data_IF_195193478439
#
_entry.id   IF_195193478439
#
_cell.length_a   1.000
_cell.length_b   1.000
_cell.length_c   1.000
_cell.angle_alpha   90.00
_cell.angle_beta   90.00
_cell.angle_gamma   90.00
#
_symmetry.space_group_name_H-M   'P 1'
#
loop_
_entity.id
_entity.type
_entity.pdbx_description
1 polymer ?
#
# COMPACT_ATOMS: atom_id res chain seq x y z
N UNK A 1 -4.60 10.55 6.70
CA UNK A 1 -5.06 11.02 5.12
C UNK A 1 -4.76 8.99 4.73
N UNK A 2 -4.86 8.66 3.46
CA UNK A 2 -5.02 8.02 2.87
C UNK A 2 -3.83 7.91 1.73
N UNK A 3 -2.76 7.47 1.51
CA UNK A 3 -2.14 7.93 0.51
C UNK A 3 -1.43 6.78 -0.41
N UNK A 4 -1.63 7.30 -1.50
CA UNK A 4 -1.28 6.43 -2.69
C UNK A 4 -0.43 6.71 -4.19
N UNK A 5 0.24 5.36 -4.67
CA UNK A 5 0.90 6.01 -5.75
C UNK A 5 0.17 5.09 -7.05
N UNK A 6 0.09 6.20 -7.90
CA UNK A 6 -0.94 6.32 -9.00
C UNK A 6 -0.19 6.50 -10.07
N UNK A 7 -0.97 5.89 -11.15
CA UNK A 7 -0.79 6.25 -13.02
C UNK A 7 -1.90 6.69 -13.56
N UNK A 8 -2.21 7.22 -14.32
CA UNK A 8 -3.56 7.71 -15.01
C UNK A 8 -3.32 6.43 -16.54
N UNK A 9 -4.41 5.73 -16.28
CA UNK A 9 -4.91 4.91 -17.33
C UNK A 9 -4.48 5.51 -18.96
N UNK A 10 -4.24 4.45 -19.83
CA UNK A 10 -4.17 4.95 -21.19
C UNK A 10 -5.56 5.52 -21.54
N UNK A 11 -6.84 5.13 -21.52
CA UNK A 11 -7.84 5.23 -21.28
C UNK A 11 -8.35 6.61 -21.20
N UNK A 12 -8.19 7.68 -21.52
CA UNK A 12 -8.48 9.22 -21.39
C UNK A 12 -7.68 10.49 -22.20
N UNK A 13 -7.21 10.01 -22.97
CA UNK A 13 -6.24 10.97 -23.56
C UNK A 13 -6.52 11.79 -24.70
N UNK A 14 -7.82 10.40 -25.55
CA UNK A 14 -8.68 10.66 -26.59
C UNK A 14 -10.43 10.78 -26.31
N UNK A 15 -10.94 11.01 -25.10
CA UNK A 15 -12.23 10.95 -24.99
C UNK A 15 -12.70 12.89 -24.02
N UNK A 16 -11.72 13.24 -24.10
CA UNK A 16 -11.17 15.10 -23.65
C UNK A 16 -10.96 15.64 -24.58
N UNK A 17 -11.08 15.40 -25.54
CA UNK A 17 -10.76 15.95 -27.05
C UNK A 17 -12.06 16.25 -27.76
N UNK A 18 -13.36 15.34 -27.90
CA UNK A 18 -14.39 15.64 -28.48
C UNK A 18 -15.25 16.61 -27.90
N UNK A 19 -15.31 16.94 -26.65
CA UNK A 19 -16.25 17.14 -25.47
C UNK A 19 -15.64 18.74 -25.42
N UNK A 20 -14.52 18.93 -25.86
CA UNK A 20 -13.54 20.12 -25.79
C UNK A 20 -14.10 21.22 -26.76
N UNK A 21 -14.68 20.67 -27.48
CA UNK A 21 -15.16 21.67 -28.82
C UNK A 21 -16.51 22.52 -28.21
N UNK A 22 -16.58 23.25 -27.42
CA UNK A 22 -17.13 24.35 -26.96
C UNK A 22 -17.48 25.09 -25.45
N UNK A 23 -16.32 26.26 -25.54
CA UNK A 23 -17.09 27.17 -24.74
C UNK A 23 -16.74 27.51 -23.10
N UNK A 24 -15.67 27.96 -23.18
CA UNK A 24 -15.42 28.25 -21.56
C UNK A 24 -13.73 28.62 -21.06
N UNK A 25 -12.97 29.54 -21.24
CA UNK A 25 -11.84 29.88 -20.27
C UNK A 25 -11.52 28.95 -18.97
N UNK A 26 -10.25 28.33 -18.65
CA UNK A 26 -10.07 27.46 -17.50
C UNK A 26 -10.80 28.22 -16.73
N UNK A 27 -11.92 27.68 -15.87
CA UNK A 27 -12.49 27.46 -14.42
C UNK A 27 -11.49 28.31 -13.64
N UNK A 28 -10.57 28.10 -13.43
CA UNK A 28 -9.24 28.13 -12.22
C UNK A 28 -8.13 29.22 -12.77
N UNK A 29 -8.36 29.90 -13.74
CA UNK A 29 -7.57 30.85 -14.47
C UNK A 29 -5.97 29.76 -14.71
N UNK A 30 -5.92 28.37 -14.91
CA UNK A 30 -5.04 27.76 -15.30
C UNK A 30 -4.77 26.88 -16.22
N UNK A 31 -3.91 27.19 -17.40
CA UNK A 31 -3.95 25.60 -18.20
C UNK A 31 -3.87 24.58 -18.12
N UNK A 32 -4.71 24.05 -19.00
CA UNK A 32 -4.72 22.24 -18.28
C UNK A 32 -3.15 21.93 -18.72
N UNK A 33 -2.67 21.25 -17.57
CA UNK A 33 -1.56 20.92 -17.90
C UNK A 33 -1.55 19.54 -19.28
N UNK A 34 -0.87 19.58 -20.02
CA UNK A 34 -0.40 18.26 -21.03
C UNK A 34 0.03 17.46 -20.15
N UNK A 35 -1.11 16.56 -19.68
CA UNK A 35 -1.16 15.37 -18.89
C UNK A 35 -0.01 14.79 -19.15
N UNK A 36 1.01 14.37 -17.72
CA UNK A 36 2.51 14.11 -17.79
C UNK A 36 2.61 12.62 -18.51
N UNK A 37 3.42 12.49 -19.60
CA UNK A 37 3.30 11.18 -20.13
C UNK A 37 2.59 9.82 -19.49
N UNK A 38 1.75 9.38 -20.07
CA UNK A 38 1.14 8.29 -19.51
C UNK A 38 2.12 7.40 -19.16
N UNK A 39 1.53 7.05 -17.96
CA UNK A 39 2.23 5.78 -17.31
C UNK A 39 3.28 6.50 -16.45
N UNK A 40 3.73 8.08 -16.40
CA UNK A 40 4.07 8.64 -15.02
C UNK A 40 3.49 8.49 -13.52
N UNK A 41 4.79 8.07 -13.06
CA UNK A 41 3.54 7.58 -11.53
C UNK A 41 3.62 9.19 -10.46
N UNK A 42 2.51 8.91 -10.25
CA UNK A 42 2.26 10.42 -9.05
C UNK A 42 1.77 10.20 -7.96
N UNK A 43 2.12 10.48 -6.79
CA UNK A 43 1.81 10.93 -5.34
C UNK A 43 0.09 10.97 -5.12
N UNK A 44 -1.01 10.19 -4.53
CA UNK A 44 -1.90 11.06 -4.51
C UNK A 44 -2.47 10.67 -2.93
N UNK A 45 -3.89 11.20 -2.67
CA UNK A 45 -4.69 11.13 -1.11
C UNK A 45 -6.14 10.48 -2.07
N UNK A 46 -6.46 9.30 -1.53
CA UNK A 46 -7.42 9.08 -1.52
C UNK A 46 -8.82 8.77 -0.82
N UNK A 47 -9.48 9.92 -0.15
CA UNK A 47 -10.54 9.93 0.74
C UNK A 47 -11.12 8.90 0.36
N UNK A 48 -11.74 8.93 1.98
CA UNK A 48 -12.88 7.51 1.72
C UNK A 48 -14.16 8.20 1.93
N UNK A 49 -14.18 9.21 1.92
CA UNK A 49 -15.57 10.53 2.52
C UNK A 49 -15.43 11.60 2.09
N UNK A 50 -16.52 12.45 1.85
CA UNK A 50 -17.16 13.55 1.26
C UNK A 50 -17.10 13.61 0.17
N UNK A 51 -16.90 15.05 -0.89
CA UNK A 51 -17.13 14.82 -1.78
C UNK A 51 -15.93 14.29 -2.79
N UNK A 52 -14.77 14.13 -2.84
CA UNK A 52 -14.09 13.60 -3.83
C UNK A 52 -13.38 11.95 -2.97
N UNK A 53 -14.75 11.43 -2.17
CA UNK A 53 -14.13 9.87 -2.17
C UNK A 53 -14.04 8.93 -3.64
N UNK A 54 -14.71 9.38 -4.58
CA UNK A 54 -14.74 8.89 -6.00
C UNK A 54 -14.06 9.10 -6.66
N UNK A 55 -12.67 9.93 -6.40
CA UNK A 55 -11.29 10.71 -6.93
C UNK A 55 -10.27 10.17 -5.92
N UNK A 56 -9.22 10.29 -6.66
CA UNK A 56 -7.80 10.33 -6.35
C UNK A 56 -7.44 11.68 -6.55
N UNK A 57 -7.18 12.15 -5.36
CA UNK A 57 -6.69 13.60 -5.42
C UNK A 57 -4.87 13.68 -5.95
N UNK A 58 -4.79 14.46 -6.78
CA UNK A 58 -3.22 14.65 -7.15
C UNK A 58 -2.67 15.69 -6.12
N UNK A 59 -2.06 15.30 -5.19
CA UNK A 59 -0.88 16.20 -4.18
C UNK A 59 -0.14 16.86 -5.26
N UNK A 60 0.70 16.77 -5.74
CA UNK A 60 1.32 17.09 -6.60
C UNK A 60 0.92 18.53 -7.51
N UNK A 61 -0.12 18.33 -8.16
CA UNK A 61 -1.04 19.23 -9.35
C UNK A 61 -1.67 19.79 -7.84
N UNK A 62 -2.37 19.64 -6.55
CA UNK A 62 -3.00 20.61 -5.64
C UNK A 62 -2.23 21.27 -5.22
N UNK A 63 -1.12 21.08 -4.68
CA UNK A 63 0.33 22.29 -4.20
C UNK A 63 0.63 23.06 -4.97
N UNK A 64 1.10 22.69 -6.99
CA UNK A 64 1.21 23.24 -7.72
C UNK A 64 0.24 24.52 -8.03
N UNK A 65 -0.71 24.30 -7.77
CA UNK A 65 -1.92 25.18 -8.32
C UNK A 65 -2.07 26.15 -6.92
N UNK A 66 -2.06 26.13 -5.27
CA UNK A 66 -1.95 26.67 -4.77
C UNK A 66 -0.20 27.62 -4.59
N UNK A 67 0.83 26.99 -5.24
CA UNK A 67 1.96 27.77 -4.70
C UNK A 67 1.90 29.00 -5.96
N UNK A 68 0.85 28.81 -7.38
CA UNK A 68 1.20 29.48 -7.92
C UNK A 68 0.19 30.90 -7.85
N UNK A 69 -0.81 30.52 -6.91
CA UNK A 69 -1.68 31.29 -6.39
C UNK A 69 -1.12 32.24 -5.24
N UNK A 70 0.33 31.77 -4.19
CA UNK A 70 1.16 32.58 -3.54
C UNK A 70 1.98 33.19 -4.57
N UNK A 71 2.23 33.37 -6.04
CA UNK A 71 3.24 34.09 -6.91
C UNK A 71 4.67 33.21 -7.28
N UNK A 72 4.52 31.93 -6.60
CA UNK A 72 5.76 31.48 -6.99
C UNK A 72 6.52 31.21 -8.12
N UNK A 73 7.27 31.50 -8.79
CA UNK A 73 8.73 31.64 -10.05
C UNK A 73 7.94 30.15 -10.82
N UNK A 74 7.76 28.57 -9.99
CA UNK A 74 8.26 27.69 -10.75
C UNK A 74 7.06 26.89 -9.93
N UNK A 75 6.11 26.67 -9.64
CA UNK A 75 5.26 25.81 -8.79
C UNK A 75 5.78 24.68 -8.74
N UNK A 76 5.22 24.03 -10.40
CA UNK A 76 5.50 22.82 -10.28
C UNK A 76 6.73 21.85 -9.98
N UNK A 77 7.85 22.34 -9.83
CA UNK A 77 8.91 22.14 -9.60
C UNK A 77 9.14 21.95 -7.90
N UNK A 78 8.81 22.97 -7.44
CA UNK A 78 8.78 23.29 -5.83
C UNK A 78 7.43 22.57 -5.44
N UNK A 79 6.58 21.94 -5.95
CA UNK A 79 5.78 21.06 -5.50
C UNK A 79 6.36 19.18 -5.51
N UNK A 80 6.94 19.25 -6.80
CA UNK A 80 7.57 18.21 -6.98
C UNK A 80 9.11 17.70 -6.10
N UNK A 81 9.61 18.74 -5.69
CA UNK A 81 10.81 18.41 -4.51
C UNK A 81 9.74 18.59 -3.32
N UNK A 82 8.81 19.06 -2.94
CA UNK A 82 8.16 19.05 -1.38
C UNK A 82 7.32 17.67 -1.55
N UNK A 83 6.63 16.90 -2.38
CA UNK A 83 5.88 15.71 -2.80
C UNK A 83 6.81 15.00 -3.56
N UNK A 84 7.89 14.54 -3.42
CA UNK A 84 8.36 13.71 -4.68
C UNK A 84 7.56 12.42 -4.73
N UNK A 85 7.65 11.73 -6.18
CA UNK A 85 6.67 10.95 -6.62
C UNK A 85 6.59 9.41 -5.69
N UNK A 86 8.57 9.30 -5.84
CA UNK A 86 8.74 8.40 -5.09
C UNK A 86 8.37 7.86 -3.59
N UNK A 87 7.31 7.13 -3.41
CA UNK A 87 7.61 6.70 -1.84
C UNK A 87 8.35 6.75 -0.91
N UNK A 88 9.52 6.09 -1.15
CA UNK A 88 10.29 6.20 -0.23
C UNK A 88 11.12 7.44 -0.07
N UNK A 89 11.50 8.26 -1.11
CA UNK A 89 11.57 9.71 -1.21
C UNK A 89 11.29 10.56 -0.35
N UNK A 90 9.37 10.42 -0.10
CA UNK A 90 8.31 10.89 -0.06
C UNK A 90 8.56 10.63 2.11
N UNK A 91 8.55 8.96 2.30
CA UNK A 91 8.92 9.14 3.86
C UNK A 91 9.96 9.43 4.28
N UNK A 92 11.45 9.25 3.66
CA UNK A 92 12.19 9.93 4.29
C UNK A 92 12.62 11.57 4.38
N UNK A 93 11.71 12.02 3.53
CA UNK A 93 11.15 14.12 4.20
C UNK A 93 10.65 14.17 5.55
N UNK A 94 10.05 12.42 5.86
CA UNK A 94 9.09 12.83 7.11
C UNK A 94 8.21 13.65 6.98
N UNK A 95 7.96 14.66 7.97
CA UNK A 95 7.21 16.10 8.71
C UNK A 95 7.07 16.61 7.67
N UNK A 96 8.05 17.37 6.86
CA UNK A 96 8.28 17.92 5.41
C UNK A 96 7.38 17.77 4.29
N UNK A 97 7.00 16.59 3.75
CA UNK A 97 6.17 16.41 2.89
C UNK A 97 4.87 15.59 3.30
N UNK A 98 4.86 15.41 4.21
CA UNK A 98 3.43 14.93 5.09
C UNK A 98 2.92 16.70 5.32
N UNK A 99 3.37 17.61 5.80
CA UNK A 99 2.99 18.78 5.75
C UNK A 99 2.77 19.54 4.34
N UNK A 100 3.57 19.11 3.80
CA UNK A 100 3.15 19.64 2.14
C UNK A 100 2.05 18.88 1.51
N UNK A 101 1.47 17.97 2.21
CA UNK A 101 0.53 17.03 1.41
C UNK A 101 -0.77 17.12 2.19
N UNK A 102 -0.78 17.95 3.50
CA UNK A 102 -1.78 18.55 4.08
C UNK A 102 -1.81 19.85 3.82
N UNK A 103 -1.46 20.88 3.27
CA UNK A 103 -1.45 21.99 2.49
C UNK A 103 -2.26 21.75 1.59
N UNK A 104 -1.94 20.72 0.65
CA UNK A 104 -2.30 20.02 -0.71
C UNK A 104 -3.92 19.96 -0.59
N UNK A 105 -4.68 19.46 0.60
CA UNK A 105 -5.61 18.73 0.88
C UNK A 105 -6.56 19.96 1.15
N UNK A 106 -5.75 20.98 2.18
CA UNK A 106 -6.51 21.81 2.77
C UNK A 106 -6.98 22.95 1.15
N UNK A 107 -6.46 22.85 0.57
CA UNK A 107 -6.47 23.77 -0.78
C UNK A 107 -7.51 23.38 -1.94
N UNK A 108 -7.74 21.59 -1.74
CA UNK A 108 -8.52 21.43 -2.24
C UNK A 108 -9.87 21.30 -1.73
N UNK A 109 -9.70 20.81 -0.27
CA UNK A 109 -10.86 21.68 0.56
C UNK A 109 -11.82 22.99 0.73
N UNK A 110 -10.51 24.04 0.42
CA UNK A 110 -11.22 25.24 -0.30
C UNK A 110 -12.03 25.23 -1.27
N UNK A 111 -11.15 24.76 -2.54
CA UNK A 111 -11.62 25.33 -3.45
C UNK A 111 -12.75 24.48 -3.86
N UNK A 112 -12.90 23.52 -3.32
CA UNK A 112 -14.17 22.99 -3.35
C UNK A 112 -15.89 23.79 -3.00
N UNK A 113 -14.82 24.35 -1.78
CA UNK A 113 -16.32 25.43 -1.69
C UNK A 113 -16.79 26.69 -2.45
N UNK A 114 -15.80 26.57 -4.16
CA UNK A 114 -16.07 27.87 -5.09
C UNK A 114 -16.33 26.53 -5.99
N UNK A 115 -15.81 25.42 -6.63
CA UNK A 115 -15.91 25.20 -7.49
C UNK A 115 -16.33 23.18 -7.20
N UNK A 116 -17.02 23.24 -8.36
CA UNK A 116 -17.82 21.47 -7.97
C UNK A 116 -16.41 20.79 -8.72
N UNK A 117 -16.42 18.81 -8.15
CA UNK A 117 -15.39 18.41 -8.55
C UNK A 117 -15.15 18.11 -10.08
N UNK A 118 -15.90 18.21 -11.00
CA UNK A 118 -15.53 18.33 -12.41
C UNK A 118 -14.97 19.48 -12.95
N UNK A 119 -15.13 20.47 -12.36
CA UNK A 119 -14.25 21.76 -12.14
C UNK A 119 -12.40 21.06 -11.80
N UNK A 120 -12.32 20.81 -11.04
CA UNK A 120 -11.19 20.27 -9.88
C UNK A 120 -10.37 19.33 -10.98
N UNK A 121 -11.48 18.23 -11.68
CA UNK A 121 -11.26 17.19 -12.96
C UNK A 121 -10.56 17.50 -13.69
N UNK A 122 -10.99 18.68 -14.47
CA UNK A 122 -10.63 18.96 -15.82
C UNK A 122 -9.14 19.95 -15.41
N UNK A 123 -8.96 20.43 -14.38
CA UNK A 123 -7.78 20.84 -13.72
C UNK A 123 -6.46 20.32 -13.44
N UNK A 124 -6.75 18.77 -13.32
CA UNK A 124 -6.31 17.63 -12.98
C UNK A 124 -5.89 17.71 -11.83
N UNK A 125 -6.37 18.29 -10.43
CA UNK A 125 -6.76 17.92 -9.29
C UNK A 125 -7.22 16.61 -8.75
N UNK A 126 -8.15 16.11 -9.12
CA UNK A 126 -9.29 15.38 -9.21
C UNK A 126 -9.27 14.18 -10.48
N UNK A 127 -8.66 12.96 -10.03
CA UNK A 127 -8.50 12.18 -10.67
C UNK A 127 -9.64 10.93 -10.67
N UNK A 128 -10.76 10.49 -11.98
CA UNK A 128 -11.68 9.63 -10.97
C UNK A 128 -11.20 8.43 -10.56
N UNK A 129 -11.50 7.35 -9.76
CA UNK A 129 -11.04 6.27 -9.17
C UNK A 129 -10.59 5.24 -10.48
N UNK A 130 -11.88 5.08 -11.06
CA UNK A 130 -12.10 4.12 -12.29
C UNK A 130 -10.49 4.27 -13.76
N UNK A 131 -10.78 5.67 -13.46
CA UNK A 131 -9.54 6.00 -14.76
C UNK A 131 -7.79 5.55 -14.45
N UNK A 132 -7.50 5.58 -12.66
CA UNK A 132 -6.25 5.40 -12.25
C UNK A 132 -5.95 4.17 -11.74
N UNK A 133 -4.80 3.49 -12.26
CA UNK A 133 -3.89 2.35 -11.77
C UNK A 133 -2.97 2.41 -10.42
N UNK A 134 -3.53 2.25 -9.55
CA UNK A 134 -2.68 2.40 -8.11
C UNK A 134 -1.88 1.80 -8.08
N UNK A 135 -0.54 2.03 -7.51
CA UNK A 135 0.16 1.21 -7.09
C UNK A 135 0.96 1.01 -5.47
N UNK A 136 1.70 0.36 -5.43
CA UNK A 136 2.14 -0.22 -3.83
C UNK A 136 2.34 1.15 -3.32
N UNK A 137 1.66 1.54 -2.48
CA UNK A 137 2.24 2.71 -1.38
C UNK A 137 3.56 2.97 -1.20
N UNK A 138 4.13 1.83 -0.70
CA UNK A 138 5.54 1.74 -0.85
C UNK A 138 6.53 1.06 -1.77
N UNK A 139 7.16 1.08 -2.84
CA UNK A 139 7.56 0.25 -3.87
C UNK A 139 8.54 -0.67 -4.13
N UNK A 140 9.45 0.52 -3.13
CA UNK A 140 10.80 -0.70 -3.20
C UNK A 140 11.43 -0.53 -1.05
N UNK A 141 10.87 -1.27 -0.93
CA UNK A 141 11.57 -0.53 0.86
C UNK A 141 12.62 -1.52 1.04
N UNK A 142 13.57 -0.30 2.32
CA UNK A 142 14.29 -0.57 2.36
C UNK A 142 15.14 -2.43 2.48
N UNK A 143 13.83 -3.15 3.64
CA UNK A 143 13.79 -4.40 4.31
C UNK A 143 12.34 -4.55 4.35
N UNK A 144 11.89 -5.93 4.21
CA UNK A 144 10.74 -6.52 4.77
C UNK A 144 10.51 -7.44 5.88
N UNK A 145 10.54 -6.75 6.68
CA UNK A 145 10.73 -7.72 7.57
C UNK A 145 9.67 -8.63 8.39
N UNK A 146 9.42 -9.71 7.77
CA UNK A 146 7.97 -10.74 8.37
C UNK A 146 8.52 -11.30 9.58
N UNK A 147 7.08 -11.79 10.09
CA UNK A 147 7.02 -12.46 11.93
C UNK A 147 6.35 -13.71 11.02
N UNK A 148 7.47 -15.03 11.43
CA UNK A 148 6.07 -16.12 11.09
C UNK A 148 5.43 -16.35 12.99
N UNK A 149 4.46 -17.65 12.41
CA UNK A 149 3.39 -17.79 13.62
C UNK A 149 3.29 -16.57 14.48
N UNK A 150 2.75 -15.29 13.82
CA UNK A 150 2.34 -14.30 14.99
C UNK A 150 0.47 -14.74 15.54
N UNK A 151 0.40 -15.73 14.78
CA UNK A 151 -1.32 -15.62 15.42
C UNK A 151 -1.27 -17.07 16.08
N UNK A 152 -1.48 -17.66 17.48
CA UNK A 152 -1.69 -18.87 17.86
C UNK A 152 -2.70 -20.07 17.31
N UNK A 153 -3.97 -19.53 16.75
CA UNK A 153 -4.48 -20.58 15.64
C UNK A 153 -3.79 -20.74 14.75
N UNK A 154 -2.95 -19.75 14.22
CA UNK A 154 -2.11 -20.16 12.91
C UNK A 154 -1.08 -20.96 13.19
N UNK A 155 -0.38 -20.65 14.50
CA UNK A 155 0.70 -21.78 14.88
C UNK A 155 0.17 -22.92 15.16
N UNK A 156 -1.13 -23.40 15.57
CA UNK A 156 -2.30 -24.65 15.61
C UNK A 156 -1.82 -25.08 15.08
N UNK A 157 -2.88 -24.53 13.81
CA UNK A 157 -2.99 -25.39 12.31
C UNK A 157 -1.72 -25.86 11.82
N UNK A 158 -0.40 -25.33 11.58
CA UNK A 158 0.61 -25.77 11.34
C UNK A 158 1.33 -26.76 12.03
N UNK A 159 0.80 -27.08 13.41
CA UNK A 159 1.46 -28.35 14.06
C UNK A 159 1.93 -28.27 14.57
N UNK A 160 2.62 -26.52 15.02
CA UNK A 160 3.49 -25.92 15.72
C UNK A 160 2.99 -25.40 17.29
N UNK A 161 3.85 -25.13 18.28
CA UNK A 161 3.90 -24.36 19.56
C UNK A 161 3.93 -22.84 19.20
N UNK A 162 3.10 -21.68 19.36
CA UNK A 162 3.29 -20.21 18.88
C UNK A 162 5.00 -20.18 20.26
N UNK A 163 5.63 -19.64 19.15
CA UNK A 163 6.93 -19.16 19.74
C UNK A 163 7.21 -18.04 21.36
N UNK A 164 7.91 -18.68 22.00
CA UNK A 164 7.82 -17.37 23.09
C UNK A 164 8.73 -15.98 22.67
N UNK A 165 9.69 -16.11 21.64
CA UNK A 165 9.87 -14.56 20.78
C UNK A 165 9.40 -14.24 19.83
N UNK A 166 9.48 -13.64 18.85
CA UNK A 166 9.52 -12.97 17.66
C UNK A 166 10.12 -13.59 16.31
N UNK A 167 9.63 -14.41 15.66
CA UNK A 167 10.49 -14.92 14.56
C UNK A 167 10.71 -14.63 13.39
N UNK A 168 11.79 -13.69 13.55
CA UNK A 168 11.63 -12.41 11.90
C UNK A 168 12.71 -13.53 10.95
N UNK A 169 12.19 -12.85 9.93
CA UNK A 169 12.72 -13.32 8.35
C UNK A 169 12.38 -12.19 7.27
N UNK A 170 13.31 -11.85 6.54
CA UNK A 170 13.11 -11.35 5.37
C UNK A 170 12.00 -11.38 3.73
N UNK A 171 11.71 -10.75 3.61
CA UNK A 171 11.34 -10.96 2.55
C UNK A 171 11.69 -9.82 1.40
N UNK A 172 12.43 -10.14 -0.35
CA UNK A 172 12.84 -9.17 -0.96
C UNK A 172 12.23 -8.26 -1.35
N UNK A 173 12.71 -6.85 -1.31
CA UNK A 173 11.67 -5.98 -1.99
C UNK A 173 11.38 -6.07 -3.30
N UNK A 174 12.33 -6.84 -4.05
CA UNK A 174 11.82 -7.17 -5.47
C UNK A 174 10.44 -7.98 -5.81
N UNK A 175 9.99 -8.70 -4.35
CA UNK A 175 8.47 -8.92 -4.60
C UNK A 175 7.59 -8.33 -4.59
N UNK A 176 7.49 -7.05 -4.01
CA UNK A 176 6.46 -5.60 -4.19
C UNK A 176 5.75 -5.42 -5.00
N UNK A 177 4.48 -5.85 -5.29
CA UNK A 177 3.35 -5.18 -6.04
C UNK A 177 2.41 -4.81 -5.68
N UNK A 178 1.52 -4.14 -6.48
CA UNK A 178 0.55 -2.88 -5.79
C UNK A 178 -0.73 -3.81 -5.90
N UNK A 179 -1.68 -3.15 -6.12
CA UNK A 179 -3.33 -3.27 -6.42
C UNK A 179 -3.48 -3.32 -7.52
N UNK A 180 -4.09 -4.58 -7.89
CA UNK A 180 -4.52 -5.10 -8.81
C UNK A 180 -3.55 -5.62 -9.94
N UNK A 181 -2.35 -5.66 -9.48
CA UNK A 181 -0.93 -6.26 -10.22
C UNK A 181 -1.05 -7.88 -9.59
N UNK A 182 -0.30 -8.37 -10.59
CA UNK A 182 -0.78 -10.06 -10.84
C UNK A 182 0.34 -10.57 -10.14
N UNK A 183 -0.17 -11.68 -9.30
CA UNK A 183 1.13 -13.06 -8.31
C UNK A 183 0.76 -13.78 -9.41
N UNK A 184 2.35 -14.01 -9.92
CA UNK A 184 2.70 -15.00 -10.71
C UNK A 184 3.27 -15.90 -10.23
N UNK A 185 2.65 -16.95 -10.30
CA UNK A 185 3.49 -18.47 -10.28
C UNK A 185 4.37 -18.95 -10.44
N UNK A 186 5.58 -19.14 -9.77
CA UNK A 186 6.84 -19.50 -10.29
C UNK A 186 7.00 -20.75 -10.78
N UNK A 187 7.39 -21.35 -11.98
CA UNK A 187 7.87 -22.71 -12.63
C UNK A 187 8.16 -23.20 -11.64
N UNK A 188 9.05 -23.13 -10.51
CA UNK A 188 9.58 -23.96 -9.34
C UNK A 188 8.95 -24.72 -8.19
N UNK A 189 7.64 -23.87 -7.93
CA UNK A 189 6.69 -24.11 -7.52
C UNK A 189 5.36 -24.91 -7.64
N UNK A 190 4.93 -25.44 -6.71
CA UNK A 190 3.16 -26.40 -7.12
C UNK A 190 2.25 -25.49 -5.87
N UNK A 191 2.55 -25.40 -5.22
CA UNK A 191 2.65 -25.05 -3.62
C UNK A 191 2.49 -23.32 -3.05
N UNK A 192 2.09 -22.61 -4.23
CA UNK A 192 2.07 -21.34 -3.45
C UNK A 192 0.54 -20.83 -2.75
N UNK A 193 0.73 -20.34 -2.15
CA UNK A 193 -0.15 -20.01 -0.67
C UNK A 193 -0.48 -18.21 -0.50
N UNK A 194 -1.24 -18.16 0.42
CA UNK A 194 -2.12 -17.09 0.37
C UNK A 194 -1.79 -16.63 1.64
N UNK A 195 -1.20 -15.53 2.07
CA UNK A 195 -1.51 -14.83 3.45
C UNK A 195 -1.86 -13.57 3.74
N UNK A 196 -3.11 -13.35 3.84
CA UNK A 196 -3.64 -11.85 4.42
C UNK A 196 -2.88 -11.10 5.87
N UNK A 197 -2.05 -10.48 5.70
CA UNK A 197 -1.56 -9.78 7.14
C UNK A 197 -1.86 -8.04 7.07
N UNK A 198 -1.79 -7.80 8.06
CA UNK A 198 -1.08 -5.83 8.54
C UNK A 198 0.14 -5.94 7.81
N UNK A 199 0.37 -4.32 7.20
CA UNK A 199 1.58 -3.90 7.07
C UNK A 199 2.19 -3.15 7.96
N UNK A 200 2.87 -3.17 8.69
CA UNK A 200 3.52 -1.77 9.33
C UNK A 200 4.18 -0.90 8.64
N UNK A 201 4.77 0.59 7.92
CA UNK A 201 5.50 1.23 7.42
C UNK A 201 6.23 2.49 8.18
N UNK A 202 7.56 2.36 8.24
CA UNK A 202 8.14 3.02 9.59
C UNK A 202 8.74 4.31 8.67
N UNK A 203 8.18 5.04 9.13
CA UNK A 203 8.06 7.06 9.02
C UNK A 203 9.31 7.51 9.57
N UNK A 204 10.04 7.29 10.47
CA UNK A 204 11.68 7.49 10.77
C UNK A 204 12.49 6.57 11.54
N UNK A 205 13.71 7.33 11.25
CA UNK A 205 14.44 5.89 12.16
C UNK A 205 14.19 5.52 12.94
N UNK A 206 14.52 4.77 13.61
CA UNK A 206 14.18 3.86 14.85
C UNK A 206 15.46 2.46 15.46
N UNK A 207 16.01 2.81 16.22
CA UNK A 207 17.06 1.77 16.74
C UNK A 207 16.58 1.74 18.45
N UNK A 208 16.44 0.89 19.09
CA UNK A 208 16.90 0.64 20.37
C UNK A 208 15.39 0.98 20.91
N UNK A 209 14.22 1.39 20.66
CA UNK A 209 13.35 1.80 21.16
C UNK A 209 12.29 1.08 21.82
N UNK A 210 11.57 1.98 22.60
CA UNK A 210 11.02 1.13 23.80
C UNK A 210 9.36 0.87 23.21
N UNK A 211 8.84 -0.10 23.74
CA UNK A 211 7.51 -0.36 23.01
C UNK A 211 6.36 0.24 23.55
N UNK A 212 6.41 1.37 24.32
CA UNK A 212 5.65 2.72 24.53
C UNK A 212 5.62 3.80 23.11
N UNK A 213 6.73 4.10 23.45
CA UNK A 213 7.30 4.87 22.27
C UNK A 213 7.14 4.28 20.44
N UNK A 214 7.36 3.03 20.68
CA UNK A 214 7.24 2.53 19.34
C UNK A 214 6.45 2.84 18.16
N UNK A 215 5.39 3.10 18.47
CA UNK A 215 4.22 3.61 17.49
C UNK A 215 4.52 4.72 17.24
N UNK A 216 5.23 5.75 17.80
CA UNK A 216 5.78 7.43 17.35
C UNK A 216 7.01 6.99 15.50
N UNK A 217 7.06 6.02 15.79
CA UNK A 217 8.12 5.64 14.27
C UNK A 217 7.26 5.21 13.22
N UNK A 218 5.60 4.78 13.17
CA UNK A 218 5.38 4.55 12.52
C UNK A 218 4.89 5.62 11.47
N UNK A 219 4.80 5.37 9.90
CA UNK A 219 4.59 6.54 9.49
C UNK A 219 2.87 6.26 8.97
N UNK A 220 2.54 4.54 9.04
CA UNK A 220 1.10 4.27 8.99
C UNK A 220 0.77 2.57 8.73
N UNK A 221 -0.10 2.10 7.65
CA UNK A 221 -0.25 0.97 7.60
C UNK A 221 -1.06 0.71 6.41
N UNK A 222 -0.88 -0.93 6.01
CA UNK A 222 -1.59 -1.15 4.93
C UNK A 222 -2.22 -2.70 5.03
N UNK A 223 -2.79 -3.03 3.87
CA UNK A 223 -2.62 -3.94 3.68
C UNK A 223 -1.27 -5.11 3.16
N UNK A 224 -1.16 -6.42 3.42
CA UNK A 224 -0.60 -7.43 2.59
C UNK A 224 -1.14 -8.40 2.37
N UNK A 225 -0.24 -8.92 1.51
CA UNK A 225 -0.52 -10.61 1.16
C UNK A 225 0.62 -11.37 1.25
N UNK A 226 1.47 -12.14 2.51
CA UNK A 226 2.69 -12.82 2.60
C UNK A 226 2.55 -13.84 1.72
N UNK A 227 2.43 -14.30 0.31
CA UNK A 227 2.07 -14.95 -0.89
C UNK A 227 3.68 -15.76 -0.16
N UNK A 228 3.43 -17.16 -0.26
CA UNK A 228 4.34 -18.55 0.32
C UNK A 228 4.29 -19.94 -0.70
N UNK A 229 5.81 -19.92 -1.63
CA UNK A 229 5.88 -21.05 -1.81
C UNK A 229 6.23 -22.21 -1.07
N UNK A 230 5.10 -22.93 -0.40
CA UNK A 230 5.35 -23.86 0.68
C UNK A 230 6.38 -24.74 0.59
N UNK A 231 6.68 -26.01 -0.85
CA UNK A 231 7.31 -26.26 -1.20
C UNK A 231 8.95 -25.65 -1.19
N UNK A 232 9.06 -25.04 -1.57
CA UNK A 232 10.26 -24.51 -0.99
C UNK A 232 10.59 -23.71 0.44
N UNK A 233 9.68 -23.61 1.07
CA UNK A 233 9.81 -23.01 2.64
C UNK A 233 9.86 -24.20 3.61
N UNK A 234 9.32 -25.00 3.35
CA UNK A 234 9.69 -26.22 4.04
C UNK A 234 10.95 -26.91 4.20
N UNK A 235 11.54 -27.21 2.93
CA UNK A 235 13.00 -28.27 2.50
C UNK A 235 13.60 -27.51 2.93
N UNK A 236 13.98 -26.29 3.29
CA UNK A 236 15.27 -25.57 3.42
C UNK A 236 15.77 -24.76 4.60
N UNK A 237 14.83 -24.74 5.57
CA UNK A 237 14.89 -24.20 6.90
C UNK A 237 14.72 -22.78 7.17
N UNK A 238 14.72 -22.32 5.52
CA UNK A 238 15.03 -20.69 6.06
C UNK A 238 14.03 -20.07 4.58
N UNK A 239 13.01 -19.55 5.94
CA UNK A 239 11.78 -18.28 5.36
C UNK A 239 12.21 -17.61 3.82
N UNK A 240 13.16 -17.42 3.68
CA UNK A 240 13.22 -16.27 2.48
C UNK A 240 13.02 -17.00 1.30
N UNK A 241 13.53 -18.20 1.02
CA UNK A 241 13.58 -19.37 -0.61
C UNK A 241 12.01 -19.08 -0.62
N UNK A 242 11.26 -19.76 -0.01
CA UNK A 242 9.88 -19.58 -0.14
C UNK A 242 8.95 -17.88 0.04
N UNK A 243 9.72 -17.06 0.80
CA UNK A 243 8.79 -16.23 1.11
C UNK A 243 9.04 -14.92 -0.44
N UNK A 244 10.31 -14.75 -1.44
CA UNK A 244 10.92 -13.92 -1.71
C UNK A 244 10.99 -13.94 -3.62
N UNK A 245 10.30 -14.79 -3.96
CA UNK A 245 9.70 -15.05 -5.40
C UNK A 245 8.94 -13.30 -5.44
N UNK A 246 9.27 -12.94 -6.84
CA UNK A 246 9.02 -12.02 -7.73
C UNK A 246 7.24 -12.04 -6.96
N UNK A 247 6.73 -10.83 -6.81
CA UNK A 247 5.64 -10.70 -6.95
C UNK A 247 4.61 -11.50 -5.80
N UNK A 248 5.67 -11.80 -4.70
CA UNK A 248 4.94 -12.78 -2.97
C UNK A 248 4.92 -11.29 -2.34
N UNK A 249 5.45 -10.11 -2.76
CA UNK A 249 4.97 -9.57 -1.47
C UNK A 249 3.79 -8.30 -2.09
N UNK A 250 2.40 -9.03 -2.57
CA UNK A 250 1.42 -7.76 -2.94
C UNK A 250 1.19 -6.34 -1.52
N UNK A 251 0.94 -5.72 -1.99
CA UNK A 251 1.08 -4.07 -0.62
C UNK A 251 0.18 -3.04 -1.12
N UNK A 252 -1.23 -2.71 -0.02
CA UNK A 252 -1.69 -1.53 -0.92
C UNK A 252 -3.05 -2.02 0.07
N UNK A 253 -4.46 -1.30 -0.41
CA UNK A 253 -4.40 -0.19 -1.35
C UNK A 253 -4.12 0.72 -1.53
N UNK A 254 -3.28 1.64 0.12
CA UNK A 254 -2.89 2.75 0.37
C UNK A 254 -1.89 2.28 1.64
N UNK A 255 -1.47 3.17 1.85
CA UNK A 255 -0.81 3.90 3.27
C UNK A 255 -1.11 4.74 3.74
N UNK A 256 -2.23 4.13 4.68
CA UNK A 256 -3.03 4.73 5.64
C UNK A 256 -2.71 5.31 7.17
N UNK A 257 -2.17 6.83 6.83
CA UNK A 257 -1.44 7.40 8.52
C UNK A 257 -2.22 6.97 9.52
N UNK A 258 -0.73 7.04 10.48
CA UNK A 258 -1.14 6.44 12.16
C UNK A 258 -2.72 6.98 12.45
N UNK A 259 -2.17 8.59 12.34
CA UNK A 259 -3.78 9.15 12.66
C UNK A 259 -4.95 9.14 12.32
N UNK A 260 -4.97 8.28 11.14
CA UNK A 260 -6.24 7.42 11.02
C UNK A 260 -6.62 6.23 11.67
N UNK A 261 -6.26 6.13 12.65
CA UNK A 261 -6.19 4.62 13.13
C UNK A 261 -6.22 4.80 14.77
N UNK A 262 -7.18 4.74 15.09
CA UNK A 262 -7.21 5.00 16.74
C UNK A 262 -6.79 3.85 17.65
N UNK A 263 -6.90 2.47 17.29
CA UNK A 263 -6.18 1.14 17.40
C UNK A 263 -5.74 0.18 16.70
N UNK A 264 -4.91 0.21 15.88
CA UNK A 264 -4.19 -1.07 15.24
C UNK A 264 -4.01 -2.12 15.56
N UNK A 265 -3.92 -2.68 16.90
CA UNK A 265 -4.17 -3.72 17.40
C UNK A 265 -5.73 -4.50 17.75
N UNK A 266 -6.46 -3.54 17.28
CA UNK A 266 -7.68 -4.53 17.04
C UNK A 266 -8.88 -4.46 15.74
N UNK A 267 -8.09 -4.42 14.47
CA UNK A 267 -8.77 -4.52 13.20
C UNK A 267 -9.56 -5.37 12.33
N UNK A 268 -10.84 -5.82 11.98
CA UNK A 268 -10.51 -7.15 11.61
C UNK A 268 -10.09 -7.42 10.63
N UNK A 269 -9.61 -8.47 9.92
CA UNK A 269 -8.50 -9.07 8.88
C UNK A 269 -9.51 -10.16 8.05
N UNK A 270 -9.92 -10.16 6.65
CA UNK A 270 -10.42 -11.12 5.96
C UNK A 270 -9.76 -11.18 4.80
N UNK A 271 -9.26 -12.59 4.49
CA UNK A 271 -8.96 -12.68 3.09
C UNK A 271 -9.76 -14.15 2.35
N UNK A 272 -10.05 -13.53 1.05
CA UNK A 272 -10.90 -13.95 0.08
C UNK A 272 -9.88 -15.02 -0.73
N UNK A 273 -10.22 -16.06 -1.51
CA UNK A 273 -9.88 -17.07 -2.57
C UNK A 273 -10.99 -16.98 -3.52
N UNK A 274 -11.31 -16.05 -4.79
CA UNK A 274 -12.79 -16.01 -5.51
C UNK A 274 -13.91 -15.99 -4.89
N UNK A 275 -13.63 -15.02 -3.61
CA UNK A 275 -15.16 -14.35 -3.25
C UNK A 275 -15.17 -15.24 -1.70
N UNK A 276 -14.34 -16.19 -1.65
CA UNK A 276 -14.81 -17.34 -0.96
C UNK A 276 -14.10 -16.74 0.77
N UNK A 277 -14.28 -16.74 1.81
CA UNK A 277 -13.73 -16.32 2.73
C UNK A 277 -12.57 -17.37 3.27
N UNK A 278 -11.52 -17.42 3.31
CA UNK A 278 -10.59 -18.24 3.68
C UNK A 278 -9.64 -17.97 5.15
N UNK A 279 -9.37 -16.70 5.47
CA UNK A 279 -9.23 -16.31 6.14
C UNK A 279 -10.23 -15.19 7.10
N UNK A 280 -10.11 -15.69 8.82
CA UNK A 280 -11.02 -14.14 9.33
C UNK A 280 -10.46 -14.30 10.20
N UNK A 281 -10.35 -13.36 11.10
CA UNK A 281 -9.49 -12.32 12.29
C UNK A 281 -9.70 -11.58 12.92
N UNK A 282 -9.30 -10.70 13.96
CA UNK A 282 -8.65 -9.87 14.71
C UNK A 282 -7.52 -9.41 14.70
N UNK A 283 -6.74 -8.04 14.65
CA UNK A 283 -5.20 -7.97 14.88
C UNK A 283 -5.10 -8.27 16.53
N UNK A 284 -6.49 -8.01 17.20
CA UNK A 284 -5.88 -8.35 18.87
C UNK A 284 -5.38 -9.77 19.16
N UNK A 285 -5.69 -10.62 18.38
CA UNK A 285 -5.23 -12.18 18.34
C UNK A 285 -4.07 -11.87 18.34
N UNK A 286 -3.25 -11.11 17.65
CA UNK A 286 -1.57 -11.05 17.70
C UNK A 286 -1.07 -12.21 18.90
N UNK A 287 -0.15 -12.81 18.89
CA UNK A 287 0.76 -13.56 19.96
C UNK A 287 1.95 -12.21 20.44
N UNK A 288 2.20 -11.19 19.80
CA UNK A 288 3.73 -9.93 19.71
C UNK A 288 2.84 -8.91 19.36
N UNK A 289 2.02 -8.15 19.62
CA UNK A 289 1.51 -6.73 19.46
C UNK A 289 2.45 -6.07 18.64
N UNK A 290 1.71 -4.81 17.54
CA UNK A 290 2.50 -4.21 16.83
C UNK A 290 3.75 -3.66 17.39
N UNK A 291 3.38 -2.45 17.64
CA UNK A 291 4.33 -2.16 18.97
C UNK A 291 5.81 -2.42 19.03
N UNK A 292 5.55 -4.13 20.30
CA UNK A 292 6.54 -4.89 20.38
C UNK A 292 7.23 -5.09 19.43
N UNK A 293 6.53 -5.63 18.40
CA UNK A 293 7.36 -6.26 17.12
C UNK A 293 8.21 -4.84 16.19
N UNK A 294 7.84 -3.67 16.63
CA UNK A 294 8.44 -2.46 15.78
C UNK A 294 9.57 -2.69 17.00
N UNK A 295 9.43 -1.98 18.22
CA UNK A 295 10.61 -2.63 19.59
C UNK A 295 11.45 -3.43 19.14
N UNK A 296 10.85 -4.90 19.25
CA UNK A 296 11.93 -6.09 19.15
C UNK A 296 12.83 -5.97 17.83
N UNK A 297 11.95 -5.64 16.73
CA UNK A 297 12.68 -5.54 15.28
C UNK A 297 14.14 -4.26 15.69
N UNK A 298 13.38 -3.49 16.18
CA UNK A 298 14.42 -1.82 16.69
C UNK A 298 15.71 -2.44 17.17
N UNK A 299 15.93 -3.11 18.29
CA UNK A 299 16.90 -3.78 19.24
C UNK A 299 17.72 -4.79 18.57
N UNK A 300 17.37 -5.09 16.88
CA UNK A 300 18.61 -6.02 16.06
C UNK A 300 19.30 -5.47 14.77
N UNK A 301 18.30 -4.15 14.73
CA UNK A 301 18.46 -3.12 13.37
C UNK A 301 17.92 -1.80 13.46
N UNK A 302 19.00 -1.16 13.01
CA UNK A 302 18.24 0.09 11.81
C UNK A 302 16.68 0.05 11.43
N UNK A 303 15.79 0.40 11.70
CA UNK A 303 14.61 0.62 10.72
C UNK A 303 14.64 1.72 10.55
N UNK A 304 14.68 1.72 9.14
CA UNK A 304 14.18 3.05 8.02
C UNK A 304 13.14 3.73 7.59
N UNK A 305 13.00 4.87 7.35
CA UNK A 305 11.67 5.15 6.84
C UNK A 305 11.33 4.43 5.30
N UNK A 306 10.14 3.90 5.17
CA UNK A 306 9.93 3.33 4.00
C UNK A 306 9.99 1.23 4.30
N UNK A 307 10.83 1.32 5.41
CA UNK A 307 10.49 -0.14 6.15
C UNK A 307 9.35 -0.55 6.13
N UNK A 308 9.42 -1.96 6.24
CA UNK A 308 7.82 -3.11 5.88
C UNK A 308 7.86 -3.75 7.25
N UNK A 309 6.82 -3.84 7.69
CA UNK A 309 6.48 -4.97 8.86
C UNK A 309 6.04 -6.19 8.79
N UNK A 310 5.67 -7.20 8.28
CA UNK A 310 4.69 -7.99 7.35
C UNK A 310 4.40 -8.94 9.31
N UNK A 311 3.19 -8.77 9.61
CA UNK A 311 3.00 -8.94 11.60
C UNK A 311 2.53 -10.46 11.99
N UNK A 312 2.54 -10.81 10.52
CA UNK A 312 1.98 -12.46 10.27
C UNK A 312 0.24 -12.69 10.66
N UNK A 313 -0.07 -13.91 9.62
CA UNK A 313 -1.12 -13.94 9.04
C UNK A 313 -1.98 -15.20 10.34
N UNK A 314 -3.04 -14.59 9.84
CA UNK A 314 -4.07 -15.85 10.96
C UNK A 314 -4.57 -17.23 10.24
N UNK A 315 -5.27 -17.78 10.98
CA UNK A 315 -5.11 -19.45 10.56
C UNK A 315 -6.16 -19.27 9.12
N UNK A 316 -6.60 -20.50 8.95
CA UNK A 316 -6.68 -20.70 7.53
C UNK A 316 -6.17 -20.52 6.33
N UNK A 317 -5.07 -20.63 6.36
CA UNK A 317 -3.94 -20.54 4.94
C UNK A 317 -4.40 -22.05 4.52
N UNK A 318 -3.93 -22.09 2.29
CA UNK A 318 -4.02 -23.07 1.74
C UNK A 318 -3.51 -24.63 2.20
N UNK A 319 -2.17 -24.34 3.07
CA UNK A 319 -1.51 -25.57 3.15
C UNK A 319 -2.26 -26.35 4.36
N UNK A 320 -2.71 -25.54 5.04
CA UNK A 320 -3.75 -26.36 6.15
C UNK A 320 -4.66 -26.75 6.46
N UNK A 321 -5.75 -26.82 4.93
CA UNK A 321 -6.73 -26.93 4.64
C UNK A 321 -6.63 -29.17 4.50
N UNK A 322 -7.69 -29.14 4.16
CA UNK A 322 -7.88 -30.74 4.52
C UNK A 322 -9.43 -30.98 2.93
N UNK A 323 -8.22 -31.07 1.76
CA UNK A 323 -7.46 -31.06 1.06
C UNK A 323 -6.96 -29.86 1.15
N UNK A 324 -5.70 -29.95 0.61
CA UNK A 324 -4.70 -28.76 0.51
C UNK A 324 -5.11 -27.28 -0.53
N UNK A 325 -5.38 -26.32 0.09
CA UNK A 325 -5.94 -25.30 -1.30
C UNK A 325 -4.64 -24.56 -1.72
N UNK A 326 -4.21 -24.54 -2.51
CA UNK A 326 -2.74 -23.66 -3.05
C UNK A 326 -3.27 -22.90 -4.49
N UNK A 327 -3.20 -21.67 -4.44
CA UNK A 327 -3.34 -20.54 -5.61
C UNK A 327 -2.88 -21.17 -7.26
N UNK A 328 -3.55 -21.08 -8.23
CA UNK A 328 -3.87 -21.38 -9.31
C UNK A 328 -4.26 -20.31 -10.29
N UNK A 329 -3.79 -20.45 -11.96
CA UNK A 329 -3.90 -19.41 -12.65
C UNK A 329 -5.36 -18.80 -12.08
N UNK A 330 -5.77 -17.92 -12.69
CA UNK A 330 -7.31 -17.59 -12.50
C UNK A 330 -7.59 -17.53 -11.36
N UNK A 331 -7.13 -17.89 -10.19
CA UNK A 331 -7.59 -17.14 -8.93
C UNK A 331 -7.57 -15.77 -8.93
N UNK A 332 -8.51 -15.23 -7.72
CA UNK A 332 -8.33 -13.38 -7.19
C UNK A 332 -8.64 -13.52 -5.72
N UNK A 333 -7.31 -13.17 -5.23
CA UNK A 333 -7.13 -13.23 -3.74
C UNK A 333 -7.70 -11.80 -3.34
N UNK A 334 -8.12 -11.72 -2.20
CA UNK A 334 -8.29 -10.10 -2.11
C UNK A 334 -8.07 -10.15 -0.43
N UNK A 335 -7.21 -9.37 0.32
CA UNK A 335 -6.95 -9.28 1.66
C UNK A 335 -7.65 -8.34 2.10
N UNK A 336 -8.53 -7.70 3.10
CA UNK A 336 -9.35 -7.11 3.62
C UNK A 336 -9.04 -6.61 4.92
N UNK A 337 -8.55 -5.33 5.64
CA UNK A 337 -8.23 -5.25 6.67
C UNK A 337 -9.10 -3.97 6.99
N UNK A 338 -10.15 -3.60 8.23
CA UNK A 338 -11.05 -3.03 8.93
C UNK A 338 -10.15 -1.51 8.66
N UNK A 339 -10.73 -0.39 8.24
CA UNK A 339 -10.09 0.85 7.91
C UNK A 339 -9.13 1.03 6.63
N UNK A 340 -8.18 0.33 6.54
CA UNK A 340 -7.34 0.22 5.21
C UNK A 340 -7.92 0.12 4.18
N UNK A 341 -8.55 -1.06 3.83
CA UNK A 341 -9.70 -0.91 2.29
C UNK A 341 -9.33 -2.24 2.32
N UNK A 342 -9.16 -2.84 1.12
CA UNK A 342 -8.98 -4.20 0.14
C UNK A 342 -7.79 -4.21 -0.85
N UNK A 343 -6.99 -4.92 -0.87
CA UNK A 343 -5.73 -5.23 -1.76
C UNK A 343 -6.81 -6.86 -2.32
N UNK A 344 -6.03 -6.29 -3.65
CA UNK A 344 -7.10 -7.56 -4.52
C UNK A 344 -5.92 -7.77 -5.71
N UNK A 345 -5.54 -8.61 -6.30
CA UNK A 345 -4.44 -9.40 -6.73
C UNK A 345 -5.06 -10.38 -7.55
N UNK A 346 -4.48 -10.76 -9.04
CA UNK A 346 -4.50 -11.84 -9.52
C UNK A 346 -3.66 -12.70 -10.02
N UNK A 347 -4.06 -14.11 -9.68
CA UNK A 347 -2.55 -14.84 -10.15
C UNK A 347 -2.97 -15.45 -11.18
N UNK A 348 -1.68 -15.36 -11.96
CA UNK A 348 -1.40 -15.75 -13.42
C UNK A 348 -0.14 -16.42 -13.32
N UNK A 349 -0.35 -17.72 -14.64
CA UNK A 349 0.53 -18.46 -14.39
C UNK A 349 1.92 -18.14 -15.14
N UNK A 350 2.98 -18.97 -15.29
CA UNK A 350 4.55 -18.46 -14.59
C UNK A 350 4.52 -17.98 -16.05
N UNK A 351 5.46 -17.06 -16.07
CA UNK A 351 6.06 -15.55 -17.20
C UNK A 351 7.06 -16.20 -18.09
N UNK A 352 6.86 -16.00 -19.26
CA UNK A 352 7.99 -16.37 -20.46
C UNK A 352 9.31 -16.57 -20.09
N UNK A 353 9.96 -17.05 -20.28
CA UNK A 353 12.16 -17.35 -19.96
C UNK A 353 12.47 -15.96 -20.89
N UNK A 354 13.34 -15.14 -20.42
CA UNK A 354 13.80 -13.66 -20.71
C UNK A 354 14.77 -14.11 -21.27
#
# INVERSE_FOLDING_TARGET
MRLVTFERGERGAGEIDEAAGRAGESALGFEPVELGRPGARRLGAWPSEGPCAGHVVDLNRALAMKLAQDDAGAPEAEADSKLPCDPIRFLRRGEDSLAAAHEALAFVDETLGRYDPPDLARAGVLEPRERVRLGSPVTRPGKIIAVARNYPAHAAESGGATPEEPVLFLKSPSAVVGPGDEIVLPRASREVDYEGELAVVIGCEAFDVAPDEALDFVAGYSVANDVSARDWQSVRGQHFIGKSCDTFAPLGPALVTRDEIDDVQDLGIETRLCGEVVQSARTKEMTFPVAFLVSFASRLMTLEPGDVILTGTPAGVGRSRRPPRYLREGDVVEVAIERLGTLRNHVVGPRRRR
#
